data_IF_747189682429
#
_entry.id   IF_747189682429
#
_cell.length_a   1.000
_cell.length_b   1.000
_cell.length_c   1.000
_cell.angle_alpha   90.00
_cell.angle_beta   90.00
_cell.angle_gamma   90.00
#
_symmetry.space_group_name_H-M   'P 1'
#
loop_
_entity.id
_entity.type
_entity.pdbx_description
1 polymer ?
#
# COMPACT_ATOMS: atom_id res chain seq x y z
N UNK A 1 8.04 21.03 23.34
CA UNK A 1 7.01 20.57 24.66
C UNK A 1 8.47 19.34 25.56
N UNK A 2 7.53 19.22 26.27
CA UNK A 2 8.82 18.18 27.58
C UNK A 2 9.28 16.81 27.04
N UNK A 3 10.34 16.79 27.00
CA UNK A 3 11.36 15.66 26.99
C UNK A 3 10.40 14.37 26.98
N UNK A 4 9.79 14.50 28.32
CA UNK A 4 9.13 13.16 29.00
C UNK A 4 7.60 12.58 28.23
N UNK A 5 7.00 13.98 27.57
CA UNK A 5 5.58 13.35 27.17
C UNK A 5 5.90 13.74 25.35
N UNK A 6 7.20 13.77 25.04
CA UNK A 6 7.73 13.24 23.96
C UNK A 6 8.57 11.89 23.97
N UNK A 7 9.04 11.50 24.77
CA UNK A 7 9.52 9.79 24.86
C UNK A 7 8.37 9.17 25.00
N UNK A 8 7.31 9.19 25.86
CA UNK A 8 6.27 8.89 26.01
C UNK A 8 5.53 8.46 24.73
N UNK A 9 5.33 9.72 23.77
CA UNK A 9 4.26 9.68 22.57
C UNK A 9 5.21 8.72 21.25
N UNK A 10 6.30 8.46 21.89
CA UNK A 10 7.41 8.06 20.93
C UNK A 10 7.08 6.12 21.19
N UNK A 11 6.90 6.15 22.16
CA UNK A 11 7.01 4.84 22.90
C UNK A 11 5.96 4.09 22.26
N UNK A 12 4.43 5.36 23.00
CA UNK A 12 3.22 4.47 22.69
C UNK A 12 3.36 4.11 21.23
N UNK A 13 3.50 5.00 19.91
CA UNK A 13 3.32 4.93 18.75
C UNK A 13 4.39 3.49 18.17
N UNK A 14 5.44 3.46 18.93
CA UNK A 14 6.31 2.23 18.57
C UNK A 14 5.25 0.84 19.35
N UNK A 15 4.53 1.20 20.28
CA UNK A 15 3.52 -0.32 20.81
C UNK A 15 3.80 -0.37 21.93
N UNK A 16 4.80 -0.08 22.77
CA UNK A 16 5.04 -0.32 23.63
C UNK A 16 4.30 0.11 24.98
N UNK A 17 3.62 -0.47 25.97
CA UNK A 17 2.71 -0.10 27.02
C UNK A 17 3.08 0.95 27.71
N UNK A 18 2.94 1.79 28.11
CA UNK A 18 3.20 3.01 29.09
C UNK A 18 3.69 2.52 30.46
N UNK A 19 3.23 1.03 30.70
CA UNK A 19 3.04 0.41 32.02
C UNK A 19 4.32 -0.39 31.99
N UNK A 20 5.04 -0.39 31.21
CA UNK A 20 6.75 -1.02 30.79
C UNK A 20 7.66 -0.11 32.07
N UNK A 21 8.23 -1.24 32.87
CA UNK A 21 8.65 -0.63 34.55
C UNK A 21 9.56 0.07 34.09
N UNK A 22 10.58 -0.39 32.89
CA UNK A 22 12.11 0.57 32.46
C UNK A 22 11.56 2.55 31.78
N UNK A 23 10.39 2.11 31.58
CA UNK A 23 9.64 3.09 30.60
C UNK A 23 9.19 4.55 31.91
N UNK A 24 8.20 3.87 32.56
CA UNK A 24 8.15 4.61 34.29
C UNK A 24 9.91 5.05 34.89
N UNK A 25 10.55 4.31 34.94
CA UNK A 25 12.00 4.94 35.91
C UNK A 25 12.29 5.36 34.73
N UNK A 26 12.24 5.26 33.06
CA UNK A 26 12.90 6.47 32.38
C UNK A 26 12.01 8.23 32.72
N UNK A 27 10.74 8.12 33.10
CA UNK A 27 9.93 9.06 32.93
C UNK A 27 10.03 10.04 34.52
N UNK A 28 10.38 9.03 35.30
CA UNK A 28 10.53 9.52 36.85
C UNK A 28 11.27 10.14 37.05
N UNK A 29 12.85 9.93 36.33
CA UNK A 29 13.56 10.95 36.60
C UNK A 29 13.91 11.97 36.27
N UNK A 30 13.84 13.01 36.87
CA UNK A 30 13.34 14.90 37.47
C UNK A 30 14.21 14.98 36.74
N UNK A 31 15.81 14.84 36.21
CA UNK A 31 16.68 15.47 35.39
C UNK A 31 16.01 15.64 33.53
N UNK A 32 14.84 14.94 33.71
CA UNK A 32 14.26 14.77 32.07
C UNK A 32 13.17 15.55 31.91
N UNK A 33 12.66 16.27 33.42
CA UNK A 33 11.34 17.06 33.64
C UNK A 33 11.57 18.16 33.08
N UNK A 34 12.60 19.01 33.15
CA UNK A 34 13.13 20.12 32.72
C UNK A 34 13.72 20.40 30.86
N UNK A 35 13.65 19.28 30.80
CA UNK A 35 14.38 19.51 29.00
C UNK A 35 13.22 19.92 28.04
N UNK A 36 13.05 20.77 27.43
CA UNK A 36 12.15 21.22 26.13
C UNK A 36 13.34 20.46 25.20
N UNK A 37 11.93 19.92 24.33
CA UNK A 37 12.50 19.50 22.83
C UNK A 37 11.75 20.56 22.44
N UNK A 38 12.73 21.05 20.73
CA UNK A 38 12.38 21.89 20.10
C UNK A 38 11.70 20.62 19.16
N UNK A 39 10.20 21.73 18.86
CA UNK A 39 8.83 21.14 18.08
C UNK A 39 9.39 20.34 16.26
N UNK A 40 10.66 21.40 15.82
CA UNK A 40 11.15 20.70 14.65
C UNK A 40 11.91 19.22 14.54
N UNK A 41 12.68 19.34 16.06
CA UNK A 41 13.18 18.35 16.03
C UNK A 41 12.49 16.75 15.99
N UNK A 42 11.22 17.01 17.04
CA UNK A 42 10.14 16.04 17.52
C UNK A 42 9.50 15.92 16.21
N UNK A 43 8.79 16.72 15.54
CA UNK A 43 7.92 16.33 14.26
C UNK A 43 9.23 15.29 13.47
N UNK A 44 10.54 15.65 13.11
CA UNK A 44 11.53 14.86 12.09
C UNK A 44 11.47 13.50 12.68
N UNK A 45 11.82 13.40 14.13
CA UNK A 45 11.89 12.09 14.55
C UNK A 45 10.24 11.22 14.37
N UNK A 46 9.20 11.88 14.57
CA UNK A 46 7.74 11.44 14.55
C UNK A 46 7.98 11.08 13.11
N UNK A 47 8.45 12.14 12.35
CA UNK A 47 7.93 11.07 10.99
C UNK A 47 8.66 10.06 10.42
N UNK A 48 9.90 9.81 11.06
CA UNK A 48 10.53 8.54 11.01
C UNK A 48 10.17 7.25 11.73
N UNK A 49 9.39 7.32 12.57
CA UNK A 49 8.76 6.39 13.17
C UNK A 49 7.98 5.39 11.73
N UNK A 50 8.26 4.47 11.23
CA UNK A 50 7.43 3.53 10.73
C UNK A 50 5.96 2.85 11.31
N UNK A 51 5.14 3.62 11.61
CA UNK A 51 3.70 2.93 12.01
C UNK A 51 2.60 3.40 11.92
N UNK A 52 1.58 2.44 11.89
CA UNK A 52 0.35 2.65 11.29
C UNK A 52 -0.45 4.17 10.94
N UNK A 53 -0.12 4.67 12.42
CA UNK A 53 -0.51 5.73 13.11
C UNK A 53 -0.08 7.35 12.07
N UNK A 54 1.40 6.95 12.20
CA UNK A 54 2.39 7.66 11.21
C UNK A 54 2.02 8.32 10.07
N UNK A 55 2.11 6.94 9.02
CA UNK A 55 1.40 6.17 8.02
C UNK A 55 -0.23 6.98 7.20
N UNK A 56 -0.93 7.10 8.35
CA UNK A 56 -2.06 7.50 8.45
C UNK A 56 -1.93 9.45 8.35
N UNK A 57 -1.04 10.17 9.09
CA UNK A 57 -1.06 11.16 9.80
C UNK A 57 -0.04 11.95 8.08
N UNK A 58 1.05 11.17 7.64
CA UNK A 58 1.90 11.73 6.78
C UNK A 58 1.27 11.54 5.07
N UNK A 59 0.90 12.38 4.46
CA UNK A 59 0.17 11.87 3.13
C UNK A 59 1.12 11.24 2.08
N UNK A 60 2.02 11.77 2.31
CA UNK A 60 3.37 11.71 1.31
C UNK A 60 4.20 10.44 1.44
N UNK A 61 4.52 10.13 3.07
CA UNK A 61 4.58 8.59 3.26
C UNK A 61 3.35 7.84 2.59
N UNK A 62 2.82 7.81 2.72
CA UNK A 62 1.15 6.71 2.23
C UNK A 62 1.21 6.87 0.60
N UNK A 63 1.23 7.94 0.00
CA UNK A 63 1.72 7.89 -0.88
C UNK A 63 2.47 7.03 -1.67
N UNK A 64 3.71 7.15 -1.45
CA UNK A 64 5.27 6.80 -1.92
C UNK A 64 5.10 4.77 -1.20
N UNK A 65 4.51 4.60 0.22
CA UNK A 65 4.24 3.21 0.43
C UNK A 65 3.07 3.01 -0.22
N UNK A 66 1.83 3.33 -0.40
CA UNK A 66 0.76 2.71 -1.20
C UNK A 66 1.25 2.35 -3.10
N UNK A 67 2.33 3.47 -3.73
CA UNK A 67 2.73 2.97 -5.04
C UNK A 67 3.49 1.69 -4.91
N UNK A 68 4.61 1.86 -4.10
CA UNK A 68 5.28 0.45 -3.99
C UNK A 68 4.51 -0.81 -3.62
N UNK A 69 3.57 -1.02 -2.74
CA UNK A 69 3.19 -2.11 -2.41
C UNK A 69 1.63 -2.32 -3.36
N UNK A 70 1.10 -1.59 -3.68
CA UNK A 70 0.20 -1.67 -4.81
C UNK A 70 0.89 -2.22 -6.02
N UNK A 71 1.60 -1.26 -6.43
CA UNK A 71 2.59 -1.69 -7.90
C UNK A 71 3.31 -3.19 -7.21
N UNK A 72 3.75 -3.95 -6.33
CA UNK A 72 4.45 -5.22 -5.80
C UNK A 72 3.19 -6.20 -6.45
N UNK A 73 1.52 -6.13 -5.17
CA UNK A 73 1.04 -6.49 -5.38
C UNK A 73 0.05 -6.89 -6.76
N UNK A 74 0.16 -6.16 -7.64
CA UNK A 74 -0.44 -6.51 -9.01
C UNK A 74 0.39 -6.63 -10.00
N UNK A 75 2.09 -6.96 -9.86
CA UNK A 75 2.80 -7.38 -10.19
C UNK A 75 2.45 -8.34 -11.24
N UNK A 76 2.11 -9.54 -9.98
CA UNK A 76 1.17 -11.01 -10.73
C UNK A 76 0.18 -10.68 -11.24
N UNK A 77 -0.54 -10.06 -11.25
CA UNK A 77 -1.97 -9.56 -12.10
C UNK A 77 -1.56 -9.20 -13.47
N UNK A 78 -0.88 -8.20 -13.54
CA UNK A 78 -0.35 -8.09 -14.94
C UNK A 78 0.51 -8.67 -15.70
N UNK A 79 1.39 -9.55 -15.08
CA UNK A 79 2.09 -10.91 -15.51
C UNK A 79 1.60 -11.63 -16.13
N UNK A 80 -0.28 -12.25 -15.71
CA UNK A 80 -0.99 -12.80 -15.94
C UNK A 80 -1.68 -12.70 -17.19
N UNK A 81 -2.23 -11.38 -17.02
CA UNK A 81 -2.38 -10.58 -18.04
C UNK A 81 -2.08 -10.04 -19.05
N UNK A 82 -0.68 -10.00 -19.45
CA UNK A 82 0.35 -10.11 -20.33
C UNK A 82 0.48 -11.61 -20.94
N UNK A 83 0.64 -12.67 -20.29
CA UNK A 83 0.02 -14.09 -20.88
C UNK A 83 -1.21 -14.00 -21.51
N UNK A 84 -2.00 -13.69 -20.48
CA UNK A 84 -3.33 -13.91 -21.33
C UNK A 84 -3.26 -13.01 -23.04
N UNK A 85 -2.87 -11.94 -23.04
CA UNK A 85 -3.15 -11.28 -23.85
C UNK A 85 -2.21 -12.26 -25.26
N UNK A 86 -1.17 -12.80 -25.10
CA UNK A 86 -0.19 -13.55 -25.91
C UNK A 86 -1.23 -15.09 -26.30
N UNK A 87 -1.73 -15.54 -25.67
CA UNK A 87 -2.36 -16.59 -25.13
C UNK A 87 -3.53 -16.42 -26.25
N UNK A 88 -4.55 -15.27 -25.97
CA UNK A 88 -5.65 -15.03 -26.81
C UNK A 88 -4.99 -14.68 -28.77
N UNK A 89 -4.31 -14.34 -28.59
CA UNK A 89 -3.63 -13.48 -29.58
C UNK A 89 -4.24 -12.11 -30.26
N UNK A 90 -4.53 -11.32 -29.34
CA UNK A 90 -4.84 -9.90 -29.39
C UNK A 90 -3.94 -9.04 -30.24
N UNK A 91 -4.65 -8.48 -30.95
CA UNK A 91 -3.90 -7.71 -32.29
C UNK A 91 -2.95 -6.50 -31.71
N UNK A 92 -2.17 -5.89 -32.15
CA UNK A 92 -0.88 -5.27 -31.32
C UNK A 92 -1.71 -4.43 -31.42
N UNK A 93 -2.59 -3.58 -31.76
CA UNK A 93 -2.96 -1.98 -31.64
C UNK A 93 -3.87 -2.27 -30.47
N UNK A 94 -4.98 -3.12 -30.62
CA UNK A 94 -5.52 -3.17 -28.85
C UNK A 94 -4.98 -3.73 -27.95
N UNK A 95 -3.79 -4.45 -28.06
CA UNK A 95 -2.80 -4.13 -27.41
C UNK A 95 -2.34 -3.34 -26.79
N UNK A 96 -1.75 -2.60 -27.44
CA UNK A 96 -1.51 -1.24 -27.08
C UNK A 96 -2.72 0.31 -26.03
N UNK A 97 -3.54 -0.22 -26.65
CA UNK A 97 -4.83 0.39 -25.51
C UNK A 97 -4.47 -0.40 -24.42
N UNK A 98 -4.79 -1.58 -24.21
CA UNK A 98 -4.32 -2.48 -22.68
C UNK A 98 -2.98 -1.46 -22.03
N UNK A 99 -2.43 -2.23 -22.77
CA UNK A 99 -1.10 -1.58 -22.07
C UNK A 99 -0.88 -0.15 -22.04
N UNK A 100 -1.71 1.00 -22.31
CA UNK A 100 -1.58 2.30 -21.67
C UNK A 100 -2.53 2.72 -20.69
N UNK A 101 -3.53 1.72 -20.38
CA UNK A 101 -4.24 1.86 -19.37
C UNK A 101 -3.24 1.68 -17.77
N UNK A 102 -3.44 2.93 -16.81
CA UNK A 102 -2.11 2.59 -15.72
C UNK A 102 -2.74 1.72 -14.74
N UNK A 103 -4.18 1.66 -14.39
CA UNK A 103 -4.81 0.38 -13.56
C UNK A 103 -4.66 -0.44 -13.84
N UNK A 104 -4.09 -1.88 -13.51
CA UNK A 104 -3.96 -3.63 -13.78
C UNK A 104 -5.27 -3.74 -13.43
N UNK A 105 -6.11 -3.43 -12.39
CA UNK A 105 -7.56 -3.82 -12.60
C UNK A 105 -8.52 -3.24 -13.83
N UNK A 106 -8.76 -1.76 -14.06
CA UNK A 106 -9.47 -1.67 -15.13
C UNK A 106 -8.66 -2.77 -16.53
N UNK A 107 -7.52 -3.05 -16.83
CA UNK A 107 -7.17 -3.42 -17.30
C UNK A 107 -7.44 -5.25 -17.64
N UNK A 108 -7.56 -5.93 -16.53
CA UNK A 108 -8.06 -6.86 -16.69
C UNK A 108 -9.42 -6.92 -16.98
N UNK A 109 -10.73 -6.04 -16.54
CA UNK A 109 -11.75 -5.52 -17.06
C UNK A 109 -11.72 -5.36 -18.39
N UNK A 110 -10.80 -4.90 -19.21
CA UNK A 110 -11.12 -4.34 -20.61
C UNK A 110 -10.57 -5.44 -21.42
N UNK A 111 -9.70 -6.45 -20.72
CA UNK A 111 -9.35 -7.35 -21.55
C UNK A 111 -10.67 -8.37 -21.41
N UNK A 112 -10.99 -8.71 -20.59
CA UNK A 112 -12.48 -9.51 -20.14
C UNK A 112 -13.77 -9.05 -21.41
N UNK A 113 -13.83 -7.91 -21.18
CA UNK A 113 -14.89 -7.18 -21.92
C UNK A 113 -14.26 -7.37 -24.04
N UNK A 114 -13.25 -7.12 -23.80
CA UNK A 114 -12.67 -7.43 -25.54
C UNK A 114 -12.69 -8.70 -25.63
N UNK A 115 -12.13 -9.78 -24.89
CA UNK A 115 -12.41 -11.42 -25.13
C UNK A 115 -14.03 -11.24 -25.23
N UNK A 116 -15.21 -11.27 -24.42
CA UNK A 116 -16.16 -11.65 -24.24
C UNK A 116 -16.96 -11.05 -26.20
N UNK A 117 -16.67 -9.69 -26.03
CA UNK A 117 -17.34 -9.30 -27.03
C UNK A 117 -16.71 -9.77 -28.73
N UNK A 118 -15.54 -10.52 -28.49
CA UNK A 118 -14.81 -10.94 -29.91
C UNK A 118 -15.06 -12.08 -29.94
N UNK A 119 -15.08 -13.45 -28.93
CA UNK A 119 -15.83 -14.64 -29.04
C UNK A 119 -17.34 -14.04 -28.54
N UNK A 120 -17.87 -15.37 -29.53
CA UNK A 120 -18.75 -15.93 -29.13
C UNK A 120 -17.98 -17.62 -28.40
N UNK A 121 -17.46 -17.87 -27.09
CA UNK A 121 -16.87 -18.40 -26.89
C UNK A 121 -17.47 -19.74 -26.94
N UNK A 122 -16.21 -20.67 -27.57
CA UNK A 122 -16.16 -21.92 -27.29
C UNK A 122 -16.47 -22.37 -25.61
N UNK A 123 -17.40 -23.27 -25.53
CA UNK A 123 -17.73 -23.29 -23.86
C UNK A 123 -17.28 -23.35 -22.78
N UNK A 124 -16.12 -23.96 -23.36
CA UNK A 124 -14.88 -23.88 -22.40
C UNK A 124 -13.99 -22.74 -21.73
N UNK A 125 -13.73 -21.92 -23.05
CA UNK A 125 -13.20 -20.31 -22.62
C UNK A 125 -14.70 -19.64 -21.80
N UNK A 126 -15.71 -20.21 -21.92
CA UNK A 126 -16.41 -18.95 -21.20
C UNK A 126 -16.49 -19.31 -19.38
N UNK A 127 -16.10 -20.43 -18.83
CA UNK A 127 -15.84 -20.48 -17.50
C UNK A 127 -14.99 -20.07 -16.82
N UNK A 128 -13.51 -20.16 -17.37
CA UNK A 128 -12.59 -19.44 -16.89
C UNK A 128 -12.88 -17.70 -16.46
N UNK A 129 -13.40 -17.61 -17.78
CA UNK A 129 -13.73 -16.19 -17.79
C UNK A 129 -14.79 -15.69 -16.69
N UNK A 130 -15.44 -16.41 -16.00
CA UNK A 130 -16.98 -16.25 -15.30
C UNK A 130 -16.32 -15.95 -13.61
N UNK A 131 -15.02 -17.26 -13.92
CA UNK A 131 -13.83 -17.37 -12.33
C UNK A 131 -13.27 -16.31 -12.24
N UNK A 132 -12.85 -15.46 -12.93
CA UNK A 132 -12.08 -14.18 -13.17
C UNK A 132 -12.77 -13.30 -12.53
N UNK A 133 -14.39 -13.09 -12.87
CA UNK A 133 -15.29 -12.07 -12.68
C UNK A 133 -15.39 -12.09 -11.17
N UNK A 134 -15.82 -13.24 -10.54
CA UNK A 134 -16.06 -13.21 -9.36
C UNK A 134 -14.89 -12.80 -8.35
N UNK A 135 -13.54 -13.18 -8.31
CA UNK A 135 -12.27 -12.51 -7.85
C UNK A 135 -11.84 -11.16 -8.21
N UNK A 136 -12.22 -10.47 -8.87
CA UNK A 136 -12.28 -9.16 -8.68
C UNK A 136 -12.99 -8.24 -7.83
#
# INVERSE_FOLDING_TARGET
>A
MKLTTAILSLFEKAGIPATNEHLSALIENAALTEVEVEPVLFNTLDSRLMTKEIALQHPDIRKEMKKTFFAEAYNGLDAELNDAFEKYGIAEEDRTKFLNEKSSTKRAVMLFDYLHNIKKPDANANKDLETLRTQV
#
